data_IF_165942304154
#
_entry.id   IF_165942304154
#
_cell.length_a   1.000
_cell.length_b   1.000
_cell.length_c   1.000
_cell.angle_alpha   90.00
_cell.angle_beta   90.00
_cell.angle_gamma   90.00
#
_symmetry.space_group_name_H-M   'P 1'
#
loop_
_entity.id
_entity.type
_entity.pdbx_description
1 polymer ?
#
# COMPACT_ATOMS: atom_id res chain seq x y z
N UNK A 1 -8.21 -61.60 25.09
CA UNK A 1 -7.86 -60.49 25.47
C UNK A 1 -6.51 -60.09 24.64
N UNK A 2 -7.02 -59.30 23.73
CA UNK A 2 -6.12 -58.82 23.01
C UNK A 2 -5.69 -57.14 23.00
N UNK A 3 -4.95 -56.70 23.98
CA UNK A 3 -4.58 -55.20 24.16
C UNK A 3 -3.77 -54.56 23.11
N UNK A 4 -4.55 -53.58 22.65
CA UNK A 4 -4.10 -52.61 21.02
C UNK A 4 -3.32 -51.72 22.13
N UNK A 5 -1.78 -51.50 21.24
CA UNK A 5 -0.75 -50.33 21.97
C UNK A 5 -1.00 -49.12 21.66
N UNK A 6 -1.72 -48.24 21.38
CA UNK A 6 -1.56 -47.28 20.65
C UNK A 6 -0.37 -46.47 20.31
N UNK A 7 0.25 -46.56 19.49
CA UNK A 7 1.92 -45.72 19.55
C UNK A 7 1.19 -43.80 19.07
N UNK A 8 1.16 -42.99 19.71
CA UNK A 8 1.23 -41.52 19.69
C UNK A 8 2.13 -40.84 18.78
N UNK A 9 2.07 -40.84 17.72
CA UNK A 9 3.43 -40.33 16.90
C UNK A 9 2.68 -38.48 17.01
N UNK A 10 4.07 -38.27 18.11
CA UNK A 10 3.79 -36.39 17.96
C UNK A 10 4.98 -36.21 16.61
N UNK A 11 3.72 -35.57 15.85
CA UNK A 11 4.45 -34.53 14.77
C UNK A 11 5.06 -33.00 15.28
N UNK A 12 6.57 -33.25 15.15
CA UNK A 12 6.76 -32.40 15.34
C UNK A 12 7.00 -31.10 14.03
N UNK A 13 6.34 -29.82 14.27
CA UNK A 13 5.91 -29.02 13.45
C UNK A 13 7.14 -28.32 13.47
N UNK A 14 8.31 -28.48 12.54
CA UNK A 14 9.12 -27.88 12.26
C UNK A 14 8.99 -26.41 11.51
N UNK A 15 8.57 -25.13 12.55
CA UNK A 15 8.20 -24.10 11.69
C UNK A 15 9.58 -23.70 11.21
N UNK A 16 9.38 -23.41 9.67
CA UNK A 16 10.87 -23.14 9.11
C UNK A 16 10.93 -21.40 9.67
N UNK A 17 12.29 -21.59 10.22
CA UNK A 17 12.89 -19.85 10.30
C UNK A 17 13.06 -19.85 9.20
N UNK A 18 12.77 -18.68 8.93
CA UNK A 18 12.57 -17.52 7.60
C UNK A 18 14.03 -17.35 7.82
N UNK A 19 15.04 -17.68 6.98
CA UNK A 19 16.10 -17.10 6.72
C UNK A 19 16.12 -15.56 6.66
N UNK A 20 17.05 -15.02 7.64
CA UNK A 20 17.11 -13.31 7.65
C UNK A 20 17.47 -13.17 6.00
N UNK A 21 16.75 -12.69 4.99
CA UNK A 21 17.32 -12.25 3.81
C UNK A 21 18.48 -11.50 4.00
N UNK A 22 19.55 -11.37 3.10
CA UNK A 22 20.69 -10.89 3.04
C UNK A 22 19.88 -9.38 2.78
N UNK A 23 21.45 -8.38 3.34
CA UNK A 23 20.63 -6.82 3.10
C UNK A 23 21.13 -6.50 1.92
N UNK A 24 20.75 -5.72 0.87
CA UNK A 24 20.93 -5.50 -0.49
C UNK A 24 22.39 -4.51 -0.41
N UNK A 25 23.09 -5.20 -1.75
CA UNK A 25 24.71 -4.18 -1.54
C UNK A 25 24.70 -3.00 -2.58
N UNK A 26 24.06 -2.28 -1.93
CA UNK A 26 24.14 -0.77 -2.34
C UNK A 26 25.83 -0.37 -2.52
N UNK A 27 24.96 0.16 -4.20
CA UNK A 27 26.95 0.67 -4.90
C UNK A 27 27.96 1.72 -4.02
N UNK A 28 29.03 1.59 -3.79
CA UNK A 28 29.79 2.26 -3.58
C UNK A 28 29.88 3.61 -4.00
N UNK A 29 29.66 3.67 -5.67
CA UNK A 29 29.63 5.07 -6.33
C UNK A 29 29.06 4.64 -7.36
N UNK A 30 28.58 5.35 -7.98
CA UNK A 30 27.61 5.92 -9.29
C UNK A 30 27.54 7.40 -9.93
N UNK A 31 28.24 7.82 -11.23
CA UNK A 31 28.08 8.69 -11.59
C UNK A 31 29.45 9.71 -10.88
N UNK A 32 30.21 8.93 -10.29
CA UNK A 32 31.03 9.84 -9.41
C UNK A 32 30.99 10.63 -8.29
N UNK A 33 29.32 10.26 -7.88
CA UNK A 33 29.14 10.29 -6.59
C UNK A 33 29.73 8.95 -5.84
N UNK A 34 30.45 9.17 -4.72
CA UNK A 34 30.73 8.29 -4.24
C UNK A 34 30.39 8.26 -2.41
N UNK A 35 29.96 6.87 -2.48
CA UNK A 35 29.37 6.71 -0.99
C UNK A 35 30.16 6.98 0.12
N UNK A 36 29.54 8.33 1.34
CA UNK A 36 30.67 9.01 2.34
C UNK A 36 31.55 7.61 3.29
N UNK A 37 31.31 6.49 3.16
CA UNK A 37 31.58 5.23 4.32
C UNK A 37 30.54 5.49 5.43
N UNK A 38 29.51 6.35 5.91
CA UNK A 38 28.16 6.56 6.90
C UNK A 38 27.46 5.78 6.09
N UNK A 39 26.65 4.79 7.34
CA UNK A 39 25.59 4.06 7.36
C UNK A 39 24.59 4.62 8.64
N UNK A 40 23.75 5.34 8.34
CA UNK A 40 22.82 5.13 9.32
C UNK A 40 21.73 4.37 9.07
N UNK A 41 20.94 3.39 10.78
CA UNK A 41 20.08 2.96 10.06
C UNK A 41 18.96 3.18 11.41
N UNK A 42 18.18 3.26 11.13
CA UNK A 42 16.56 3.29 11.85
C UNK A 42 15.93 2.13 12.41
N UNK A 43 15.47 1.94 13.34
CA UNK A 43 14.39 1.10 13.66
C UNK A 43 12.62 1.56 14.23
N UNK A 44 11.62 0.89 14.69
CA UNK A 44 10.58 1.70 14.59
C UNK A 44 10.76 2.45 15.55
N UNK A 45 11.18 2.45 16.67
CA UNK A 45 11.56 3.41 17.89
C UNK A 45 12.58 4.66 17.17
N UNK A 46 13.09 4.62 16.26
CA UNK A 46 14.24 5.60 16.10
C UNK A 46 13.69 6.18 15.13
N UNK A 47 12.82 5.67 14.20
CA UNK A 47 12.02 6.42 13.04
C UNK A 47 11.88 7.82 13.41
N UNK A 48 10.48 7.88 14.70
CA UNK A 48 10.17 8.95 14.62
C UNK A 48 10.82 10.47 14.57
N UNK A 49 12.05 10.05 15.34
CA UNK A 49 13.51 11.01 15.67
C UNK A 49 13.76 11.33 14.26
N UNK A 50 13.90 10.61 13.33
CA UNK A 50 14.76 10.65 11.84
C UNK A 50 13.76 11.26 11.22
N UNK A 51 12.12 10.73 10.89
CA UNK A 51 11.33 11.84 9.95
C UNK A 51 10.59 13.06 10.76
N UNK A 52 11.25 13.23 11.84
CA UNK A 52 10.40 14.85 12.24
C UNK A 52 8.95 14.12 12.84
N UNK A 53 8.53 12.92 12.99
CA UNK A 53 7.26 12.86 13.50
C UNK A 53 6.28 12.32 12.32
N UNK A 54 6.98 12.20 11.10
CA UNK A 54 6.46 11.81 10.08
C UNK A 54 6.71 10.53 9.57
N UNK A 55 6.65 9.27 10.97
CA UNK A 55 6.57 7.91 10.64
C UNK A 55 5.83 6.87 10.66
N UNK A 56 4.21 7.58 10.79
CA UNK A 56 3.10 7.01 10.53
C UNK A 56 2.39 6.13 9.94
N UNK A 57 2.97 6.76 8.57
CA UNK A 57 2.60 5.76 7.02
C UNK A 57 4.12 4.89 7.28
N UNK A 58 4.90 4.67 7.44
CA UNK A 58 5.46 3.85 7.32
C UNK A 58 5.29 2.31 8.03
N UNK A 59 5.25 2.93 9.53
CA UNK A 59 4.85 1.91 10.70
C UNK A 59 3.13 1.12 10.88
N UNK A 60 2.26 2.12 9.74
CA UNK A 60 1.32 1.41 9.25
C UNK A 60 1.47 -0.05 7.81
N UNK A 61 2.40 0.28 7.59
CA UNK A 61 2.70 -0.63 6.34
C UNK A 61 3.75 -1.31 6.71
N UNK A 62 3.99 -2.07 8.08
CA UNK A 62 4.81 -3.10 8.61
C UNK A 62 6.45 -2.69 8.30
N UNK A 63 7.08 -1.49 9.02
CA UNK A 63 7.81 -1.29 8.53
C UNK A 63 8.81 -2.12 9.27
N UNK A 64 10.20 -2.45 9.06
CA UNK A 64 11.09 -3.59 9.57
C UNK A 64 12.46 -2.69 9.79
N UNK A 65 12.59 -2.09 9.05
CA UNK A 65 13.98 -0.91 9.35
C UNK A 65 14.56 0.10 7.70
N UNK A 66 15.06 0.85 8.23
CA UNK A 66 15.18 1.99 7.74
C UNK A 66 16.60 2.08 7.17
N UNK A 67 17.53 2.02 6.54
CA UNK A 67 18.58 2.52 5.86
C UNK A 67 19.25 3.39 5.46
N UNK A 68 20.05 4.51 5.45
CA UNK A 68 20.18 6.02 5.28
C UNK A 68 21.45 5.53 4.42
N UNK A 69 22.06 6.20 2.81
CA UNK A 69 23.20 6.23 2.43
C UNK A 69 23.75 7.70 2.06
N UNK A 70 24.48 8.15 2.33
CA UNK A 70 24.82 9.79 1.36
C UNK A 70 25.87 9.59 0.70
N UNK A 71 25.83 9.74 -0.73
CA UNK A 71 26.70 9.94 -1.51
C UNK A 71 27.36 10.92 -2.04
N UNK A 72 28.26 11.85 -2.14
CA UNK A 72 29.33 13.20 -2.19
C UNK A 72 30.31 12.73 -3.47
N UNK A 73 29.90 13.95 -3.73
CA UNK A 73 30.94 14.45 -4.88
C UNK A 73 31.63 15.77 -5.17
N UNK A 74 32.54 15.85 -4.88
CA UNK A 74 33.57 17.89 -4.83
C UNK A 74 32.55 19.08 -5.68
N UNK A 75 32.36 20.13 -4.96
CA UNK A 75 31.32 20.67 -5.70
C UNK A 75 29.80 20.97 -5.97
N UNK A 76 29.62 19.67 -5.56
CA UNK A 76 28.16 19.31 -5.87
C UNK A 76 27.26 18.63 -4.54
N UNK A 77 26.08 18.63 -4.79
CA UNK A 77 25.48 18.75 -3.56
C UNK A 77 25.14 17.09 -3.36
N UNK A 78 25.46 16.73 -1.98
CA UNK A 78 24.59 14.99 -1.58
C UNK A 78 23.92 14.90 -1.83
N UNK A 79 23.71 13.41 -2.55
CA UNK A 79 22.74 12.86 -3.00
C UNK A 79 22.42 11.52 -1.30
N UNK A 80 20.87 11.55 -1.27
CA UNK A 80 20.83 10.65 0.31
C UNK A 80 20.07 9.43 -0.57
N UNK A 81 20.27 8.54 0.08
CA UNK A 81 19.51 7.00 -0.60
C UNK A 81 18.90 7.23 0.64
N UNK A 82 17.38 6.72 0.77
CA UNK A 82 16.92 5.56 1.95
C UNK A 82 16.24 4.72 1.22
N UNK A 83 16.60 3.75 2.04
CA UNK A 83 15.99 2.16 1.84
C UNK A 83 15.44 1.57 2.97
N UNK A 84 13.97 1.88 2.85
CA UNK A 84 12.95 1.37 3.76
C UNK A 84 12.65 -0.25 3.32
N UNK A 85 13.25 -1.03 4.32
CA UNK A 85 12.65 -2.83 4.66
C UNK A 85 11.62 -2.67 4.91
N UNK A 86 10.24 -3.37 4.28
CA UNK A 86 8.64 -3.58 4.85
C UNK A 86 8.67 -5.07 5.26
N UNK A 87 7.27 -5.12 6.06
CA UNK A 87 7.31 -6.85 6.05
C UNK A 87 6.81 -7.27 4.59
N UNK A 88 6.40 -7.17 3.93
CA UNK A 88 5.55 -7.67 2.58
C UNK A 88 6.18 -6.59 1.50
N UNK A 89 5.87 -7.28 0.24
CA UNK A 89 6.05 -6.71 -1.13
C UNK A 89 4.55 -6.04 -1.07
N UNK A 90 3.59 -6.18 -0.92
CA UNK A 90 2.31 -5.96 -0.77
C UNK A 90 2.37 -4.27 0.02
N UNK A 91 3.20 -4.26 1.22
CA UNK A 91 3.66 -3.25 2.36
C UNK A 91 4.44 -2.10 1.56
N UNK A 92 5.69 -2.37 0.75
CA UNK A 92 6.24 -1.38 0.01
C UNK A 92 5.44 -1.11 -0.96
N UNK A 93 4.57 -1.80 -1.79
CA UNK A 93 3.41 -1.03 -2.73
C UNK A 93 2.69 -0.45 -2.13
N UNK A 94 2.31 -0.55 -0.51
CA UNK A 94 0.75 0.35 -0.37
C UNK A 94 1.96 1.73 0.20
N UNK A 95 3.62 1.84 0.59
CA UNK A 95 4.03 3.05 0.37
C UNK A 95 4.40 3.93 -0.52
N UNK A 96 4.78 3.11 -1.86
CA UNK A 96 4.99 3.67 -3.29
C UNK A 96 3.99 4.57 -3.08
N UNK A 97 2.53 3.65 -3.15
CA UNK A 97 1.29 4.02 -3.70
C UNK A 97 0.32 5.10 -3.43
N UNK A 98 0.81 5.07 -1.87
CA UNK A 98 0.30 6.04 -0.62
C UNK A 98 0.29 7.44 -1.18
N UNK A 99 1.37 7.97 -1.86
CA UNK A 99 2.56 9.50 -1.88
C UNK A 99 2.39 9.56 -3.42
N UNK A 100 2.22 8.47 -4.33
CA UNK A 100 2.15 8.60 -5.67
C UNK A 100 1.42 9.72 -6.60
N UNK A 101 2.29 10.38 -6.88
CA UNK A 101 2.55 11.46 -7.63
C UNK A 101 2.82 12.37 -8.92
N UNK A 102 3.31 11.71 -9.10
CA UNK A 102 4.66 11.97 -10.06
C UNK A 102 4.78 11.31 -11.56
N UNK A 103 5.69 11.46 -12.25
CA UNK A 103 5.03 10.47 -13.67
C UNK A 103 6.49 9.40 -13.59
N UNK A 104 5.93 8.14 -14.70
CA UNK A 104 6.83 7.25 -14.23
C UNK A 104 8.22 7.21 -14.08
N UNK A 105 9.40 6.78 -13.24
CA UNK A 105 10.64 6.51 -14.06
C UNK A 105 10.99 5.55 -14.63
N UNK A 106 10.38 4.23 -14.70
CA UNK A 106 10.92 2.95 -15.21
C UNK A 106 11.83 2.21 -14.04
N UNK A 107 11.99 2.46 -12.86
CA UNK A 107 12.71 1.68 -11.67
C UNK A 107 12.09 0.90 -10.99
N UNK A 108 12.63 -0.21 -10.51
CA UNK A 108 11.87 -1.19 -9.92
C UNK A 108 10.51 -1.68 -10.44
N UNK A 109 9.52 -2.45 -9.68
CA UNK A 109 8.24 -2.46 -10.14
C UNK A 109 7.29 -1.40 -10.38
N UNK A 110 7.65 -0.28 -9.77
CA UNK A 110 7.25 0.76 -10.37
C UNK A 110 7.82 1.97 -9.46
N UNK A 111 7.85 3.40 -10.37
CA UNK A 111 8.62 3.98 -9.78
C UNK A 111 7.88 5.93 -10.08
N UNK A 112 8.43 6.78 -9.44
CA UNK A 112 8.07 8.34 -10.13
C UNK A 112 9.58 9.29 -9.62
N UNK A 113 9.13 10.01 -10.32
CA UNK A 113 10.36 11.11 -10.42
C UNK A 113 10.02 12.68 -10.52
N UNK A 114 10.13 13.40 -9.78
CA UNK A 114 9.63 14.44 -9.86
C UNK A 114 10.39 15.46 -8.70
N UNK A 115 10.32 16.91 -9.05
CA UNK A 115 11.48 17.60 -7.97
C UNK A 115 12.65 17.01 -7.50
N UNK A 116 13.20 16.30 -8.66
CA UNK A 116 14.76 15.94 -7.85
C UNK A 116 14.89 14.95 -6.76
N UNK A 117 13.33 14.43 -6.54
CA UNK A 117 13.30 13.26 -6.11
C UNK A 117 12.69 11.64 -6.82
N UNK A 118 13.69 10.81 -6.84
CA UNK A 118 12.73 9.32 -6.94
C UNK A 118 12.38 8.79 -6.26
N UNK A 119 11.00 8.22 -6.32
CA UNK A 119 11.04 6.82 -5.65
C UNK A 119 10.56 5.51 -6.01
N UNK A 120 11.21 4.43 -5.54
CA UNK A 120 10.67 3.32 -5.92
C UNK A 120 10.28 1.97 -5.58
N UNK A 121 9.63 1.12 -5.70
CA UNK A 121 9.18 -0.09 -4.71
C UNK A 121 9.75 -1.87 -5.76
N UNK A 122 10.47 -2.28 -5.01
CA UNK A 122 11.16 -3.55 -5.69
C UNK A 122 10.69 -4.48 -4.12
N UNK A 123 10.10 -5.89 -4.69
CA UNK A 123 9.78 -6.70 -3.63
C UNK A 123 9.42 -5.97 -2.29
N UNK A 124 10.07 -6.76 -0.81
CA UNK A 124 9.72 -5.90 0.51
C UNK A 124 9.99 -4.44 0.63
N UNK A 125 10.64 -3.91 -0.40
CA UNK A 125 11.70 -2.67 -0.22
C UNK A 125 10.92 -1.45 -1.14
N UNK A 126 10.75 -0.40 -0.37
CA UNK A 126 10.84 0.77 -0.78
C UNK A 126 11.77 2.16 -1.10
N UNK A 127 12.61 2.69 -1.66
CA UNK A 127 13.49 3.75 -1.92
C UNK A 127 13.20 4.88 -2.19
N UNK A 128 13.68 5.83 -1.67
CA UNK A 128 13.58 7.40 -2.04
C UNK A 128 14.91 7.96 -1.94
N UNK A 129 15.25 8.29 -3.39
CA UNK A 129 16.86 8.81 -3.65
C UNK A 129 16.79 10.45 -4.13
N UNK A 130 17.23 11.58 -3.34
CA UNK A 130 16.68 12.49 -3.41
C UNK A 130 18.37 13.52 -2.78
N UNK A 131 18.45 14.59 -3.42
CA UNK A 131 19.42 15.66 -3.45
C UNK A 131 18.92 17.13 -3.16
N UNK A 132 19.57 17.48 -2.29
CA UNK A 132 18.99 19.26 -1.35
C UNK A 132 19.63 19.73 -2.08
N UNK A 133 19.72 19.72 -3.71
CA UNK A 133 20.03 20.70 -5.18
C UNK A 133 19.43 20.52 -6.30
N UNK A 134 19.57 21.13 -7.17
CA UNK A 134 18.72 21.01 -9.08
C UNK A 134 19.95 21.12 -9.68
N UNK A 135 19.92 20.23 -10.71
CA UNK A 135 20.66 20.41 -11.97
C UNK A 135 20.71 19.13 -12.51
N UNK A 136 21.21 19.57 -13.97
CA UNK A 136 20.52 18.10 -14.92
C UNK A 136 21.42 16.84 -14.32
N UNK A 137 22.79 17.53 -14.10
CA UNK A 137 24.56 16.35 -13.79
C UNK A 137 23.46 15.37 -12.41
N UNK A 138 23.00 16.30 -11.17
CA UNK A 138 22.41 15.52 -9.91
C UNK A 138 21.41 15.04 -10.39
N UNK A 139 20.30 15.21 -11.23
CA UNK A 139 19.05 14.39 -11.39
C UNK A 139 19.60 12.88 -12.05
N UNK A 140 20.65 13.26 -12.91
CA UNK A 140 21.12 12.32 -13.93
C UNK A 140 21.47 11.24 -12.69
N UNK A 141 22.11 11.91 -11.81
CA UNK A 141 22.66 10.94 -10.96
C UNK A 141 22.04 10.21 -9.54
N UNK A 142 21.37 10.68 -9.09
CA UNK A 142 19.89 10.50 -8.46
C UNK A 142 19.16 9.18 -9.08
N UNK A 143 19.11 9.33 -10.53
CA UNK A 143 18.46 8.19 -11.65
C UNK A 143 19.20 7.12 -11.32
N UNK A 144 20.99 8.05 -12.02
CA UNK A 144 21.69 6.46 -11.74
C UNK A 144 22.02 5.48 -10.66
N UNK A 145 21.81 6.35 -9.53
CA UNK A 145 22.03 5.82 -7.92
C UNK A 145 20.86 4.91 -7.75
N UNK A 146 19.86 5.50 -8.17
CA UNK A 146 18.49 4.30 -7.73
C UNK A 146 18.35 3.15 -8.76
N UNK A 147 18.91 3.39 -10.19
CA UNK A 147 18.64 2.36 -10.84
C UNK A 147 19.69 1.12 -9.84
N UNK A 148 21.04 1.63 -9.11
CA UNK A 148 22.32 0.98 -9.12
C UNK A 148 21.31 -0.01 -7.47
N UNK A 149 20.53 0.83 -7.15
CA UNK A 149 19.73 0.20 -5.68
C UNK A 149 18.57 -0.63 -6.02
N UNK A 150 18.03 -0.40 -7.17
CA UNK A 150 17.14 -1.47 -7.73
C UNK A 150 17.82 -2.62 -7.83
N UNK A 151 18.92 -2.90 -8.96
CA UNK A 151 19.75 -4.04 -9.47
C UNK A 151 20.20 -4.64 -7.82
N UNK A 152 20.43 -4.33 -6.34
CA UNK A 152 20.86 -4.65 -5.64
C UNK A 152 19.64 -5.38 -4.91
N UNK A 153 18.74 -4.91 -4.98
CA UNK A 153 17.55 -5.50 -4.58
C UNK A 153 17.29 -7.20 -4.96
N UNK A 154 17.44 -8.50 -4.62
CA UNK A 154 17.14 -9.42 -4.76
C UNK A 154 16.39 -10.21 -5.75
N UNK A 155 15.09 -9.62 -5.43
CA UNK A 155 14.34 -10.16 -6.08
C UNK A 155 12.82 -9.22 -5.56
N UNK A 156 11.92 -9.46 -7.00
CA UNK A 156 10.96 -8.67 -7.10
C UNK A 156 9.77 -9.32 -6.33
N UNK A 157 8.58 -8.82 -5.95
CA UNK A 157 7.74 -9.25 -5.33
C UNK A 157 6.13 -9.19 -6.00
N UNK A 158 4.84 -9.10 -5.31
CA UNK A 158 3.61 -9.59 -6.21
C UNK A 158 3.11 -8.35 -6.05
N UNK A 159 2.11 -7.51 -6.57
CA UNK A 159 1.04 -6.37 -5.92
C UNK A 159 0.05 -6.93 -5.05
N UNK A 160 -0.21 -6.45 -4.41
CA UNK A 160 -1.33 -6.93 -3.50
C UNK A 160 -2.15 -7.25 -4.62
N UNK A 161 -3.24 -8.70 -3.92
CA UNK A 161 -3.58 -9.43 -5.12
C UNK A 161 -5.27 -8.41 -5.01
N UNK A 162 -5.55 -7.75 -4.36
CA UNK A 162 -6.73 -7.10 -4.20
C UNK A 162 -6.99 -5.58 -5.16
N UNK A 163 -5.68 -5.33 -5.77
CA UNK A 163 -5.68 -4.45 -7.04
C UNK A 163 -6.13 -4.96 -8.58
N UNK A 164 -6.31 -6.10 -8.08
CA UNK A 164 -6.37 -7.21 -9.42
C UNK A 164 -7.82 -6.86 -9.41
N UNK A 165 -8.90 -7.03 -8.69
CA UNK A 165 -9.87 -6.82 -7.90
C UNK A 165 -10.44 -5.67 -8.15
N UNK A 166 -9.92 -4.64 -8.88
CA UNK A 166 -10.54 -3.27 -8.96
C UNK A 166 -10.85 -2.50 -10.30
N UNK A 167 -12.13 -2.36 -10.68
CA UNK A 167 -12.62 -1.88 -12.11
C UNK A 167 -11.47 -0.95 -13.03
N UNK A 168 -11.24 -1.65 -14.09
CA UNK A 168 -10.01 -1.38 -14.75
C UNK A 168 -10.19 0.26 -15.26
N UNK A 169 -9.90 0.91 -16.93
CA UNK A 169 -9.98 1.93 -16.91
C UNK A 169 -11.15 2.09 -18.33
N UNK A 170 -11.48 0.83 -18.42
CA UNK A 170 -13.00 0.51 -19.17
C UNK A 170 -14.45 0.94 -18.26
N UNK A 171 -13.83 1.35 -17.00
CA UNK A 171 -15.52 1.90 -15.88
C UNK A 171 -14.59 3.62 -15.49
N UNK A 172 -14.03 3.64 -16.71
CA UNK A 172 -13.49 5.47 -16.01
C UNK A 172 -12.58 5.45 -15.14
N UNK A 173 -11.58 4.74 -14.32
CA UNK A 173 -10.81 4.28 -13.34
C UNK A 173 -9.67 5.51 -13.45
N UNK A 174 -9.30 6.50 -12.36
CA UNK A 174 -8.83 7.72 -12.79
C UNK A 174 -7.37 7.14 -12.71
N UNK A 175 -6.88 7.47 -13.56
CA UNK A 175 -4.48 7.16 -13.56
C UNK A 175 -4.27 7.58 -12.25
N UNK A 176 -3.10 6.56 -11.67
CA UNK A 176 -2.76 6.73 -10.65
C UNK A 176 -3.41 7.22 -9.19
N UNK A 177 -4.80 6.82 -9.10
CA UNK A 177 -5.76 7.13 -8.22
C UNK A 177 -5.80 6.17 -7.24
N UNK A 178 -5.04 4.39 -7.58
CA UNK A 178 -5.93 3.45 -6.93
C UNK A 178 -4.99 3.90 -5.71
N UNK A 179 -5.14 3.18 -4.37
CA UNK A 179 -4.60 3.14 -3.23
C UNK A 179 -4.58 1.99 -2.69
N UNK A 180 -3.08 1.24 -1.91
CA UNK A 180 -3.54 0.47 -1.16
C UNK A 180 -3.02 0.95 0.41
N UNK A 181 -4.16 0.55 1.27
CA UNK A 181 -4.29 1.16 3.10
C UNK A 181 -3.82 -0.53 3.77
N UNK A 182 -3.79 0.06 4.64
CA UNK A 182 -3.59 -0.80 5.87
C UNK A 182 -4.41 -0.24 7.21
N UNK A 183 -4.77 1.31 7.29
CA UNK A 183 -4.82 1.86 8.41
C UNK A 183 -6.25 2.82 7.84
N UNK A 184 -7.06 3.06 9.24
CA UNK A 184 -8.27 3.85 9.21
C UNK A 184 -7.46 5.54 9.45
N UNK A 185 -6.51 5.82 9.67
CA UNK A 185 -5.91 6.97 9.80
C UNK A 185 -5.64 7.31 8.42
N UNK A 186 -4.83 6.39 7.22
CA UNK A 186 -4.31 7.28 6.01
C UNK A 186 -5.37 6.75 5.34
N UNK A 187 -6.62 6.18 5.44
CA UNK A 187 -7.78 6.04 4.81
C UNK A 187 -8.46 7.61 4.60
N UNK A 188 -8.63 8.05 5.97
CA UNK A 188 -9.02 9.22 6.37
C UNK A 188 -8.18 10.23 5.51
N UNK A 189 -7.03 10.30 5.07
CA UNK A 189 -6.04 11.05 5.00
C UNK A 189 -6.35 11.31 3.08
N UNK A 190 -7.08 10.16 2.42
CA UNK A 190 -7.06 10.27 1.03
C UNK A 190 -8.34 10.15 0.68
N UNK A 191 -9.44 9.75 1.90
CA UNK A 191 -10.88 9.65 1.89
C UNK A 191 -11.32 9.59 2.93
N UNK A 192 -12.12 10.76 3.52
CA UNK A 192 -12.54 10.75 5.07
C UNK A 192 -13.75 10.39 4.81
N UNK A 193 -14.02 9.09 5.57
CA UNK A 193 -15.15 8.38 6.17
C UNK A 193 -16.07 8.67 7.47
N UNK A 194 -15.29 8.72 8.66
CA UNK A 194 -16.27 9.12 10.16
C UNK A 194 -14.57 8.68 10.95
N UNK A 195 -14.59 10.04 12.11
CA UNK A 195 -13.58 9.90 12.76
C UNK A 195 -13.23 8.71 13.43
N UNK A 196 -14.52 7.72 14.00
CA UNK A 196 -14.36 6.65 14.25
C UNK A 196 -14.05 5.37 13.38
N UNK A 197 -13.00 4.43 13.31
CA UNK A 197 -12.58 2.99 12.38
C UNK A 197 -13.84 2.35 13.03
N UNK A 198 -15.16 2.97 12.00
CA UNK A 198 -16.32 2.44 11.91
C UNK A 198 -16.21 1.16 10.78
N UNK A 199 -15.35 0.58 9.92
CA UNK A 199 -14.61 -0.12 9.02
C UNK A 199 -13.93 -1.53 9.71
N UNK A 200 -13.39 -1.36 11.18
CA UNK A 200 -12.08 -2.27 12.41
C UNK A 200 -11.28 -2.52 10.86
N UNK A 201 -10.76 -1.26 10.06
CA UNK A 201 -9.44 -1.29 9.90
C UNK A 201 -8.52 -1.56 10.57
N UNK A 202 -7.36 -2.59 10.44
CA UNK A 202 -6.21 -2.84 11.27
C UNK A 202 -5.23 -3.67 10.26
N UNK A 203 -3.77 -4.09 10.82
CA UNK A 203 -3.24 -4.82 10.26
C UNK A 203 -3.03 -5.71 9.21
N UNK A 204 -4.28 -6.68 9.68
CA UNK A 204 -4.79 -7.95 9.02
C UNK A 204 -5.72 -7.50 8.06
N UNK A 205 -6.10 -5.97 7.56
CA UNK A 205 -7.09 -5.76 7.13
C UNK A 205 -5.97 -5.70 5.46
N UNK A 206 -6.71 -5.99 4.49
CA UNK A 206 -6.43 -4.76 2.98
C UNK A 206 -7.27 -4.47 2.54
N UNK A 207 -7.49 -3.17 2.12
CA UNK A 207 -8.21 -1.84 1.80
C UNK A 207 -7.38 -1.49 0.42
N UNK A 208 -8.51 -1.11 -0.67
CA UNK A 208 -8.10 -0.99 -1.81
C UNK A 208 -9.57 0.18 -2.24
N UNK A 209 -8.47 1.48 -1.98
CA UNK A 209 -9.10 3.21 -2.49
C UNK A 209 -9.09 3.04 -3.95
N UNK A 210 -10.06 3.41 -4.64
CA UNK A 210 -10.15 3.90 -6.59
C UNK A 210 -11.24 4.74 -6.44
N UNK A 211 -10.72 6.31 -7.76
CA UNK A 211 -11.43 7.02 -7.73
C UNK A 211 -12.08 6.97 -9.59
N UNK A 212 -13.53 7.03 -9.87
CA UNK A 212 -13.93 7.25 -10.81
C UNK A 212 -14.78 8.48 -10.83
N UNK A 213 -14.43 9.18 -12.08
CA UNK A 213 -15.20 10.18 -12.21
C UNK A 213 -16.59 9.84 -13.22
N UNK A 214 -17.62 10.46 -12.30
CA UNK A 214 -19.07 10.07 -13.22
C UNK A 214 -19.33 11.56 -13.19
N UNK A 215 -19.83 12.10 -14.54
CA UNK A 215 -19.61 13.56 -14.59
C UNK A 215 -18.90 14.65 -14.17
N UNK A 216 -19.19 15.70 -13.10
CA UNK A 216 -18.38 16.29 -12.08
C UNK A 216 -18.38 16.12 -10.87
N UNK A 217 -18.59 14.60 -10.51
CA UNK A 217 -18.61 13.96 -9.51
C UNK A 217 -16.86 13.22 -9.52
N UNK A 218 -16.97 13.13 -8.21
CA UNK A 218 -15.46 11.52 -8.30
C UNK A 218 -16.71 10.42 -6.79
N UNK A 219 -16.29 9.48 -7.80
CA UNK A 219 -16.85 8.40 -6.79
C UNK A 219 -15.99 7.80 -6.48
N UNK A 220 -15.60 7.45 -5.36
CA UNK A 220 -14.32 6.10 -4.53
C UNK A 220 -15.23 4.61 -4.54
N UNK A 221 -14.71 3.84 -4.84
CA UNK A 221 -14.59 2.53 -4.83
C UNK A 221 -13.99 1.82 -3.35
N UNK A 222 -14.30 1.95 -2.78
CA UNK A 222 -13.82 1.03 -1.28
C UNK A 222 -13.73 -0.67 -1.26
N UNK A 223 -12.85 -1.19 -2.14
CA UNK A 223 -12.46 -2.85 -1.29
C UNK A 223 -11.77 -3.06 -0.24
N UNK A 224 -12.36 -3.98 0.62
CA UNK A 224 -11.84 -4.19 2.02
C UNK A 224 -11.68 -5.84 1.74
N UNK A 225 -10.32 -6.39 1.98
CA UNK A 225 -10.90 -8.23 2.45
C UNK A 225 -9.98 -7.73 4.07
N UNK A 226 -10.62 -8.97 4.71
CA UNK A 226 -10.89 -8.83 6.30
C UNK A 226 -10.28 -10.29 6.37
N UNK A 227 -9.20 -10.99 7.93
CA UNK A 227 -9.10 -12.45 7.77
C UNK A 227 -9.63 -13.30 7.75
N UNK A 228 -11.28 -12.84 7.97
CA UNK A 228 -12.28 -14.32 8.02
C UNK A 228 -13.84 -13.13 8.01
N UNK A 229 -14.96 -14.13 7.28
CA UNK A 229 -15.94 -13.50 6.72
C UNK A 229 -16.78 -12.70 8.25
N UNK A 230 -16.25 -13.74 9.21
CA UNK A 230 -17.04 -12.67 10.51
C UNK A 230 -16.38 -11.46 10.73
N UNK A 231 -15.77 -11.72 10.46
CA UNK A 231 -14.78 -10.03 10.84
C UNK A 231 -15.24 -9.16 9.52
N UNK A 232 -15.32 -9.64 8.36
CA UNK A 232 -16.42 -8.60 7.39
C UNK A 232 -17.65 -8.51 7.92
N UNK A 233 -18.64 -9.47 8.25
CA UNK A 233 -19.83 -9.29 9.05
C UNK A 233 -20.05 -8.09 10.16
N UNK A 234 -18.69 -8.15 10.86
CA UNK A 234 -19.40 -7.62 12.27
C UNK A 234 -18.45 -6.11 11.50
N UNK A 235 -17.49 -5.72 10.84
CA UNK A 235 -17.13 -4.44 10.49
C UNK A 235 -18.53 -3.48 9.60
N UNK A 236 -19.06 -4.80 8.49
CA UNK A 236 -20.08 -4.49 7.68
C UNK A 236 -21.56 -3.94 8.64
N UNK A 237 -21.16 -4.65 9.44
CA UNK A 237 -22.58 -4.04 10.37
C UNK A 237 -22.52 -2.87 11.01
N UNK A 238 -20.55 -2.66 11.59
CA UNK A 238 -20.49 -1.24 12.37
C UNK A 238 -20.96 0.25 10.95
N UNK A 239 -20.37 -0.32 9.45
CA UNK A 239 -20.48 0.46 8.58
C UNK A 239 -21.87 0.91 8.70
N UNK A 240 -22.64 -0.18 8.16
CA UNK A 240 -24.23 0.22 7.89
C UNK A 240 -25.03 0.66 9.23
N UNK A 241 -24.72 0.22 10.87
CA UNK A 241 -25.48 1.15 11.14
C UNK A 241 -24.54 2.76 11.69
N UNK A 242 -23.60 3.37 11.31
CA UNK A 242 -22.98 4.23 11.43
C UNK A 242 -22.90 6.03 9.95
N UNK A 243 -22.94 5.01 9.04
CA UNK A 243 -23.22 5.36 7.60
C UNK A 243 -24.11 5.54 6.61
N UNK A 244 -24.86 4.22 7.19
CA UNK A 244 -26.15 4.23 6.60
C UNK A 244 -27.38 4.06 6.99
N UNK A 245 -27.73 4.53 8.13
CA UNK A 245 -28.62 4.22 8.83
C UNK A 245 -30.10 4.23 8.53
N UNK A 246 -30.13 5.12 7.21
CA UNK A 246 -31.45 5.13 6.44
C UNK A 246 -31.72 4.01 5.09
N UNK A 247 -30.54 3.07 5.26
CA UNK A 247 -30.48 2.15 4.14
C UNK A 247 -31.79 0.92 5.10
N UNK A 248 -31.72 0.96 5.80
CA UNK A 248 -32.79 -0.15 6.78
C UNK A 248 -32.35 -1.70 6.87
N UNK A 249 -32.96 -2.65 6.01
CA UNK A 249 -32.29 -3.85 5.42
C UNK A 249 -31.50 -3.79 4.04
N UNK A 250 -31.87 -2.83 3.66
CA UNK A 250 -30.91 -2.77 2.46
C UNK A 250 -29.08 -2.59 2.21
N UNK A 251 -28.64 -2.35 1.23
CA UNK A 251 -27.24 -2.80 0.99
C UNK A 251 -27.01 -0.86 0.33
N UNK A 252 -27.65 0.25 0.04
CA UNK A 252 -28.01 1.27 -0.18
C UNK A 252 -28.42 2.17 0.46
N UNK A 253 -28.08 3.39 0.19
CA UNK A 253 -29.10 4.94 0.59
C UNK A 253 -28.31 6.38 0.00
N UNK A 254 -29.38 7.08 0.13
CA UNK A 254 -29.06 8.28 -0.83
C UNK A 254 -28.55 9.36 1.05
N UNK A 255 -27.26 9.41 0.49
CA UNK A 255 -26.77 10.16 1.81
C UNK A 255 -27.46 11.88 1.31
N UNK A 256 -27.19 12.51 2.63
CA UNK A 256 -27.57 14.19 2.67
C UNK A 256 -26.91 15.02 1.21
N UNK A 257 -26.03 14.58 0.88
CA UNK A 257 -25.25 15.32 0.04
C UNK A 257 -26.37 15.14 -1.54
N UNK A 258 -27.09 14.25 -1.17
CA UNK A 258 -28.29 13.76 -2.75
C UNK A 258 -27.34 12.79 -3.41
N UNK A 259 -26.45 12.29 -2.97
CA UNK A 259 -25.69 11.19 -3.64
C UNK A 259 -25.91 9.72 -3.03
N UNK A 260 -25.48 8.47 -3.98
CA UNK A 260 -26.04 7.25 -3.39
C UNK A 260 -24.58 6.60 -3.11
N UNK A 261 -24.41 6.20 -2.02
CA UNK A 261 -23.64 5.28 -1.46
C UNK A 261 -24.32 3.66 -1.23
N UNK A 262 -23.35 2.61 -2.21
CA UNK A 262 -23.73 1.10 -2.04
C UNK A 262 -22.60 0.17 -1.28
N UNK A 263 -22.83 -0.53 -0.11
CA UNK A 263 -22.31 -1.17 0.54
C UNK A 263 -22.74 -2.91 0.59
N UNK A 264 -21.36 -3.86 0.26
CA UNK A 264 -22.06 -4.79 -0.30
C UNK A 264 -21.15 -5.85 0.60
N UNK A 265 -20.97 -7.23 1.10
CA UNK A 265 -20.30 -7.62 1.58
C UNK A 265 -20.50 -9.39 1.00
N UNK A 266 -19.67 -9.45 0.90
CA UNK A 266 -19.55 -11.35 -0.09
C UNK A 266 -18.45 -12.09 0.79
N UNK A 267 -18.47 -12.97 1.62
CA UNK A 267 -17.61 -13.33 2.71
C UNK A 267 -16.85 -12.72 3.62
N UNK A 268 -15.62 -12.50 2.98
CA UNK A 268 -14.52 -11.70 3.58
C UNK A 268 -14.23 -11.08 3.13
N UNK A 269 -15.07 -9.95 1.81
CA UNK A 269 -14.92 -8.88 0.98
C UNK A 269 -15.72 -7.74 2.17
N UNK A 270 -15.58 -6.66 1.86
CA UNK A 270 -16.86 -5.66 1.84
C UNK A 270 -16.25 -4.71 0.59
N UNK A 271 -17.18 -4.19 -0.31
CA UNK A 271 -16.94 -3.18 -1.35
C UNK A 271 -18.25 -2.44 -0.88
N UNK A 272 -17.47 -1.26 -1.46
CA UNK A 272 -18.38 0.46 -0.99
C UNK A 272 -17.66 1.32 -1.83
N UNK A 273 -19.44 1.64 -2.85
CA UNK A 273 -19.28 2.69 -3.87
C UNK A 273 -19.71 4.24 -2.86
N UNK A 274 -19.41 5.16 -2.78
CA UNK A 274 -19.08 6.48 -2.12
C UNK A 274 -20.04 7.40 -3.07
N UNK A 275 -20.96 8.15 -2.94
CA UNK A 275 -20.47 9.58 -3.80
C UNK A 275 -21.05 9.15 -5.19
N UNK A 276 -22.03 8.22 -5.58
CA UNK A 276 -22.33 7.96 -6.62
C UNK A 276 -23.58 9.12 -7.11
N UNK A 277 -23.66 9.98 -8.41
CA UNK A 277 -25.51 10.36 -8.68
C UNK A 277 -25.92 9.65 -9.34
N UNK A 278 -25.79 8.35 -9.86
CA UNK A 278 -27.06 7.77 -9.70
C UNK A 278 -26.83 6.25 -9.29
N UNK A 279 -28.38 5.43 -8.43
CA UNK A 279 -27.91 4.38 -7.57
C UNK A 279 -26.80 3.22 -8.76
N UNK A 280 -27.66 3.43 -10.17
CA UNK A 280 -26.99 2.15 -11.42
C UNK A 280 -25.26 2.46 -11.74
N UNK A 281 -24.99 3.83 -11.44
CA UNK A 281 -23.22 3.84 -11.23
C UNK A 281 -22.65 3.34 -10.44
N UNK A 282 -23.22 3.59 -8.94
CA UNK A 282 -23.13 2.59 -7.80
C UNK A 282 -22.56 1.06 -7.86
N UNK A 283 -23.92 0.72 -8.54
CA UNK A 283 -23.89 -1.10 -8.44
C UNK A 283 -22.96 -1.29 -9.36
N UNK A 284 -23.10 -0.70 -10.69
CA UNK A 284 -22.37 -1.25 -12.21
C UNK A 284 -20.53 -1.54 -11.73
N UNK A 285 -20.63 -0.49 -10.54
CA UNK A 285 -19.03 -0.72 -10.17
C UNK A 285 -18.55 -1.79 -8.83
N UNK A 286 -20.10 -1.81 -8.34
CA UNK A 286 -20.13 -2.89 -7.20
C UNK A 286 -19.23 -4.41 -8.04
N UNK A 287 -20.70 -4.17 -8.68
CA UNK A 287 -21.36 -5.92 -9.75
C UNK A 287 -19.83 -6.20 -10.72
N UNK A 288 -18.83 -4.81 -11.04
CA UNK A 288 -18.09 -5.35 -11.91
C UNK A 288 -16.53 -5.53 -10.94
N UNK A 289 -16.34 -5.46 -9.67
CA UNK A 289 -15.67 -5.40 -8.60
C UNK A 289 -16.01 -7.06 -7.96
N UNK A 290 -17.13 -7.56 -7.96
CA UNK A 290 -17.73 -8.89 -7.79
C UNK A 290 -17.32 -9.55 -8.53
N UNK A 291 -17.56 -9.55 -9.20
CA UNK A 291 -16.65 -10.77 -10.87
C UNK A 291 -15.55 -11.28 -10.79
N UNK A 292 -14.82 -10.12 -10.40
CA UNK A 292 -12.56 -10.15 -9.95
C UNK A 292 -12.75 -10.96 -8.53
N UNK A 293 -13.95 -11.45 -7.56
CA UNK A 293 -13.47 -11.73 -6.28
C UNK A 293 -13.22 -12.91 -6.48
N UNK A 294 -12.09 -13.03 -5.46
CA UNK A 294 -11.53 -14.62 -5.60
C UNK A 294 -12.50 -16.07 -5.17
N UNK A 295 -12.73 -17.29 -5.54
CA UNK A 295 -13.72 -18.43 -5.00
C UNK A 295 -15.16 -17.87 -5.32
N UNK A 296 -15.56 -17.52 -6.00
CA UNK A 296 -16.56 -16.98 -7.28
C UNK A 296 -16.71 -18.47 -8.05
N UNK A 297 -16.33 -19.38 -7.44
CA UNK A 297 -16.69 -20.74 -8.18
C UNK A 297 -18.09 -21.68 -7.83
#
# INVERSE_FOLDING_TARGET
>A
MKLFSACLLMMVWICPIAAAAAEPLLPSEMNGWRWDNQKERHDSRTLYGYMDGAAELYLAYGFQDLTVRRYVKPGLPPITVELYRMASSADAYGVFTFERQDEPAGIGQGSEFGGGMLRFWKGAYFASVYAEGEGAEVESAVIGIGRGVAAAIPATGPEPELIGVVPGKEFGRVDRSVRFLRSHVLLNQRFFIAHRNILNLDRTTEAVLAEYPRDRQKVHLLLVRYPAPKAAGDAYRGFMKAYLPDAGEGDRAKTNDGRWTVARRQAEFILIVFGAPAESDAEGLIKAAEQKLPGRR
#
